data_IF_653429243633
#
_entry.id   IF_653429243633
#
_cell.length_a   1.000
_cell.length_b   1.000
_cell.length_c   1.000
_cell.angle_alpha   90.00
_cell.angle_beta   90.00
_cell.angle_gamma   90.00
#
_symmetry.space_group_name_H-M   'P 1'
#
loop_
_entity.id
_entity.type
_entity.pdbx_description
1 polymer ?
#
# COMPACT_ATOMS: atom_id res chain seq x y z
N UNK A 1 -55.52 -14.42 24.34
CA UNK A 1 -55.78 -14.38 25.27
C UNK A 1 -54.01 -14.46 26.00
N UNK A 2 -53.82 -13.74 26.70
CA UNK A 2 -54.85 -12.94 27.58
C UNK A 2 -53.84 -11.36 27.99
N UNK A 3 -54.58 -10.55 27.57
CA UNK A 3 -54.63 -9.00 28.24
C UNK A 3 -54.20 -9.13 29.40
N UNK A 4 -52.82 -8.14 29.49
CA UNK A 4 -52.61 -7.60 31.29
C UNK A 4 -52.45 -6.12 30.74
N UNK A 5 -53.52 -5.30 31.50
CA UNK A 5 -53.54 -3.80 31.51
C UNK A 5 -53.68 -3.19 33.06
N UNK A 6 -52.69 -2.42 33.37
CA UNK A 6 -53.37 -1.59 34.29
C UNK A 6 -53.19 -0.13 34.14
N UNK A 7 -54.29 0.04 34.22
CA UNK A 7 -54.69 1.83 34.42
C UNK A 7 -54.41 1.83 35.90
N UNK A 8 -53.44 3.43 35.67
CA UNK A 8 -54.72 4.74 36.05
C UNK A 8 -54.66 5.49 37.23
N UNK A 9 -53.66 6.19 37.66
CA UNK A 9 -54.17 6.98 38.64
C UNK A 9 -53.85 8.91 38.65
N UNK A 10 -55.23 9.55 37.38
CA UNK A 10 -54.94 10.79 37.52
C UNK A 10 -56.05 11.11 38.89
N UNK A 11 -55.31 12.38 39.56
CA UNK A 11 -56.32 13.89 39.56
C UNK A 11 -55.44 14.59 40.28
N UNK A 12 -55.41 15.98 39.95
CA UNK A 12 -54.67 16.89 40.08
C UNK A 12 -55.79 17.86 41.54
N UNK A 13 -55.48 19.11 42.11
CA UNK A 13 -54.16 20.37 41.59
C UNK A 13 -54.09 20.87 42.82
N UNK A 14 -52.82 21.59 42.82
CA UNK A 14 -52.58 22.74 43.71
C UNK A 14 -51.45 23.91 42.63
N UNK A 15 -52.37 24.98 42.22
CA UNK A 15 -52.36 26.00 41.62
C UNK A 15 -50.96 26.55 42.69
N UNK A 16 -49.85 27.47 41.82
CA UNK A 16 -49.01 28.62 42.15
C UNK A 16 -47.89 29.22 41.51
N UNK A 17 -48.54 30.26 40.36
CA UNK A 17 -47.73 31.11 39.85
C UNK A 17 -46.37 31.06 39.46
N UNK A 18 -45.88 31.13 38.13
CA UNK A 18 -44.33 31.24 37.84
C UNK A 18 -44.42 31.42 36.33
N UNK A 19 -44.74 32.17 35.75
CA UNK A 19 -43.96 32.68 34.14
C UNK A 19 -42.82 32.81 33.30
N UNK A 20 -42.44 31.59 32.72
CA UNK A 20 -41.36 32.60 32.25
C UNK A 20 -41.76 31.20 30.88
N UNK A 21 -41.76 32.25 29.28
CA UNK A 21 -42.55 31.89 28.44
C UNK A 21 -41.72 30.46 27.58
N UNK A 22 -42.51 29.52 27.00
CA UNK A 22 -41.69 28.58 25.85
C UNK A 22 -40.94 29.43 25.20
N UNK A 23 -39.65 29.26 25.04
CA UNK A 23 -38.81 29.37 23.17
C UNK A 23 -38.93 28.07 22.80
N UNK A 24 -39.82 28.13 21.79
CA UNK A 24 -39.68 27.05 20.60
C UNK A 24 -37.83 27.43 19.90
N UNK A 25 -37.28 25.79 19.92
CA UNK A 25 -36.06 26.03 19.39
C UNK A 25 -35.81 26.17 17.95
N UNK A 26 -35.85 27.57 18.28
CA UNK A 26 -35.36 28.31 16.58
C UNK A 26 -34.21 29.22 17.14
N UNK A 27 -33.25 28.84 16.77
CA UNK A 27 -31.53 29.60 16.55
C UNK A 27 -32.01 31.17 15.70
N UNK A 28 -31.80 32.14 16.56
CA UNK A 28 -31.11 33.24 16.02
C UNK A 28 -30.89 33.99 17.57
N UNK A 29 -29.02 33.27 16.62
CA UNK A 29 -28.51 33.92 17.70
C UNK A 29 -26.74 33.53 17.68
N UNK A 30 -25.95 33.46 17.22
CA UNK A 30 -24.50 33.15 16.22
C UNK A 30 -24.46 34.64 15.60
N UNK A 31 -25.30 35.50 15.22
CA UNK A 31 -25.01 36.98 14.81
C UNK A 31 -24.28 38.34 15.69
N UNK A 32 -24.80 38.04 16.74
CA UNK A 32 -24.27 38.97 18.06
C UNK A 32 -22.78 38.74 18.61
N UNK A 33 -22.61 37.34 17.90
CA UNK A 33 -20.99 36.91 18.57
C UNK A 33 -20.07 36.76 17.26
N UNK A 34 -20.23 37.60 16.05
CA UNK A 34 -19.08 37.30 15.29
C UNK A 34 -18.04 38.14 15.39
N UNK A 35 -17.98 38.97 16.22
CA UNK A 35 -16.49 39.45 15.96
C UNK A 35 -15.81 38.58 17.45
N UNK A 36 -16.53 38.56 18.91
CA UNK A 36 -16.38 37.85 19.54
C UNK A 36 -15.68 36.45 19.56
N UNK A 37 -16.11 35.83 18.44
CA UNK A 37 -15.67 33.98 18.02
C UNK A 37 -14.75 34.53 17.41
N UNK A 38 -14.32 35.18 16.41
CA UNK A 38 -13.57 35.92 15.68
C UNK A 38 -12.14 35.50 16.85
N UNK A 39 -12.38 36.93 17.57
CA UNK A 39 -11.60 36.67 18.80
C UNK A 39 -11.03 35.62 19.79
N UNK A 40 -12.12 34.81 19.74
CA UNK A 40 -12.09 33.85 20.43
C UNK A 40 -11.53 32.29 19.80
N UNK A 41 -11.20 32.52 18.24
CA UNK A 41 -10.70 31.45 17.59
C UNK A 41 -12.30 30.64 17.28
N UNK A 42 -13.25 31.26 16.75
CA UNK A 42 -14.00 30.15 16.88
C UNK A 42 -14.96 30.24 15.43
N UNK A 43 -13.88 29.74 14.70
CA UNK A 43 -14.52 30.64 13.30
C UNK A 43 -14.00 29.21 12.70
N UNK A 44 -14.82 28.99 11.60
CA UNK A 44 -13.80 28.19 10.27
C UNK A 44 -13.06 28.63 9.44
N UNK A 45 -12.25 27.48 9.28
CA UNK A 45 -10.56 27.87 8.72
C UNK A 45 -11.04 28.49 7.49
N UNK A 46 -10.38 29.55 7.18
CA UNK A 46 -10.35 30.40 5.50
C UNK A 46 -10.23 29.54 4.86
N UNK A 47 -9.30 28.32 4.65
CA UNK A 47 -8.98 27.70 3.54
C UNK A 47 -9.43 26.28 3.55
N UNK A 48 -10.02 25.29 2.69
CA UNK A 48 -10.66 24.18 3.20
C UNK A 48 -9.72 23.29 2.74
N UNK A 49 -10.50 21.58 2.26
CA UNK A 49 -9.99 20.60 1.56
C UNK A 49 -9.60 20.83 0.35
N UNK A 50 -9.61 21.98 -0.68
CA UNK A 50 -9.37 22.40 -2.03
C UNK A 50 -8.36 23.47 -1.58
N UNK A 51 -8.28 23.95 -0.77
CA UNK A 51 -6.90 24.49 -0.63
C UNK A 51 -5.26 23.83 0.40
N UNK A 52 -5.51 22.72 0.40
CA UNK A 52 -4.83 21.62 0.72
C UNK A 52 -4.72 21.64 2.66
N UNK A 53 -5.75 22.31 3.14
CA UNK A 53 -5.73 22.49 4.56
C UNK A 53 -6.48 21.05 5.15
N UNK A 54 -5.52 20.45 5.87
CA UNK A 54 -6.59 19.03 6.81
C UNK A 54 -7.22 19.03 7.96
N UNK A 55 -6.55 20.59 8.68
CA UNK A 55 -6.81 20.52 10.23
C UNK A 55 -8.25 21.73 10.36
N UNK A 56 -9.63 21.13 9.90
CA UNK A 56 -10.56 22.09 10.27
C UNK A 56 -11.53 21.38 11.32
N UNK A 57 -11.43 20.39 11.76
CA UNK A 57 -12.26 20.05 12.56
C UNK A 57 -11.81 20.28 13.96
N UNK A 58 -10.47 20.19 13.97
CA UNK A 58 -9.56 20.21 15.32
C UNK A 58 -9.81 18.71 16.07
N UNK A 59 -10.63 17.48 15.98
CA UNK A 59 -10.83 16.11 15.51
C UNK A 59 -9.16 15.62 15.33
N UNK A 60 -8.37 14.89 15.80
CA UNK A 60 -7.35 13.87 15.25
C UNK A 60 -8.13 13.30 14.11
N UNK A 61 -8.98 12.36 14.59
CA UNK A 61 -9.58 11.42 13.44
C UNK A 61 -9.91 11.76 11.94
N UNK A 62 -10.47 13.04 11.98
CA UNK A 62 -11.43 13.71 11.10
C UNK A 62 -10.41 14.75 10.51
N UNK A 63 -9.42 15.27 11.20
CA UNK A 63 -8.08 15.86 10.53
C UNK A 63 -7.53 15.01 9.58
N UNK A 64 -6.68 13.68 10.56
CA UNK A 64 -6.04 12.88 9.62
C UNK A 64 -6.87 12.10 8.18
N UNK A 65 -8.65 11.64 8.32
CA UNK A 65 -8.95 11.72 7.18
C UNK A 65 -8.99 12.78 6.50
N UNK A 66 -9.46 13.80 6.17
CA UNK A 66 -8.96 15.04 5.45
C UNK A 66 -7.52 15.37 5.24
N UNK A 67 -6.47 14.72 5.76
CA UNK A 67 -4.91 14.61 5.41
C UNK A 67 -4.88 13.54 4.36
N UNK A 68 -5.42 12.43 4.44
CA UNK A 68 -5.30 11.62 3.42
C UNK A 68 -5.89 11.45 2.51
N UNK A 69 -7.05 12.44 2.17
CA UNK A 69 -7.94 12.75 1.13
C UNK A 69 -7.11 13.77 0.36
N UNK A 70 -6.09 14.73 1.15
CA UNK A 70 -5.44 15.47 0.25
C UNK A 70 -4.17 14.40 -0.02
N UNK A 71 -3.92 13.73 0.47
CA UNK A 71 -2.59 12.59 0.24
C UNK A 71 -2.82 12.30 -1.36
N UNK A 72 -4.13 11.49 -1.45
CA UNK A 72 -4.57 10.58 -2.42
C UNK A 72 -4.78 11.14 -3.27
N UNK A 73 -5.56 12.36 -3.49
CA UNK A 73 -5.66 13.27 -4.53
C UNK A 73 -4.49 14.13 -5.15
N UNK A 74 -3.09 14.36 -4.15
CA UNK A 74 -2.37 14.43 -4.90
C UNK A 74 -1.43 14.20 -5.27
N UNK A 75 -1.77 12.79 -5.07
CA UNK A 75 -0.99 11.43 -5.47
C UNK A 75 -1.48 11.21 -6.82
N UNK A 76 -2.41 11.16 -7.16
CA UNK A 76 -3.86 11.28 -8.25
C UNK A 76 -3.18 11.80 -9.17
N UNK A 77 -3.12 13.55 -8.47
CA UNK A 77 -2.73 14.48 -9.88
C UNK A 77 -0.91 14.21 -10.10
N UNK A 78 -0.46 13.71 -9.19
CA UNK A 78 0.90 13.58 -9.86
C UNK A 78 1.27 12.40 -10.89
N UNK A 79 0.77 11.41 -10.37
CA UNK A 79 0.59 9.89 -11.50
C UNK A 79 -0.37 10.15 -12.65
N UNK A 80 -0.97 10.63 -13.04
CA UNK A 80 -1.59 10.93 -13.80
C UNK A 80 -0.82 12.35 -14.73
N UNK A 81 -0.05 13.09 -13.82
CA UNK A 81 1.02 13.71 -14.18
C UNK A 81 2.00 13.47 -15.31
N UNK A 82 2.44 12.18 -14.70
CA UNK A 82 3.12 11.37 -15.28
C UNK A 82 2.94 11.01 -16.15
N UNK A 83 1.75 9.80 -16.15
CA UNK A 83 1.52 9.49 -17.45
C UNK A 83 1.39 10.58 -18.71
N UNK A 84 0.48 11.78 -18.57
CA UNK A 84 0.85 12.40 -19.54
C UNK A 84 1.79 13.15 -19.86
N UNK A 85 3.13 13.01 -19.07
CA UNK A 85 4.31 13.57 -19.53
C UNK A 85 4.96 12.25 -20.40
N UNK A 86 4.74 11.18 -20.26
CA UNK A 86 5.35 10.28 -20.61
C UNK A 86 4.40 9.70 -22.33
N UNK A 87 3.33 9.92 -22.33
CA UNK A 87 2.91 10.05 -23.53
C UNK A 87 2.61 11.47 -24.41
N UNK A 88 3.14 12.57 -24.32
CA UNK A 88 3.88 13.80 -24.87
C UNK A 88 5.33 13.67 -25.31
N UNK A 89 6.16 12.95 -23.96
CA UNK A 89 7.70 12.41 -24.64
C UNK A 89 7.31 11.42 -25.83
N UNK A 90 5.91 10.72 -25.66
CA UNK A 90 6.02 9.30 -27.00
C UNK A 90 5.61 10.12 -28.41
N UNK A 91 4.51 11.18 -28.13
CA UNK A 91 4.15 11.99 -28.59
C UNK A 91 5.09 12.85 -29.96
N UNK A 92 5.80 13.06 -29.09
CA UNK A 92 7.35 14.01 -29.22
C UNK A 92 7.96 12.96 -30.43
N UNK A 93 8.51 12.09 -29.72
CA UNK A 93 9.17 11.13 -30.88
C UNK A 93 8.55 10.86 -31.95
N UNK A 94 7.38 10.82 -32.28
CA UNK A 94 6.41 10.24 -33.27
C UNK A 94 6.38 11.70 -34.65
N UNK A 95 6.43 12.89 -34.23
CA UNK A 95 6.44 14.19 -34.37
C UNK A 95 5.43 14.61 -34.22
N UNK A 96 4.59 14.41 -33.57
CA UNK A 96 3.04 14.48 -33.47
C UNK A 96 3.13 16.56 -33.42
N UNK A 97 2.39 17.10 -33.92
CA UNK A 97 2.15 18.46 -34.14
C UNK A 97 1.11 18.89 -32.81
N UNK A 98 1.32 20.02 -32.06
CA UNK A 98 0.54 19.99 -30.87
C UNK A 98 0.00 19.96 -29.69
N UNK A 99 0.50 18.53 -29.49
CA UNK A 99 0.40 17.38 -28.69
C UNK A 99 0.30 18.07 -27.17
N UNK A 100 0.88 19.42 -26.67
CA UNK A 100 0.88 20.41 -25.78
C UNK A 100 -0.31 20.35 -25.75
N UNK A 101 -0.97 21.22 -26.22
CA UNK A 101 -2.40 21.85 -26.21
C UNK A 101 -3.49 20.58 -26.75
N UNK A 102 -3.12 18.91 -26.48
CA UNK A 102 -4.01 18.01 -26.53
C UNK A 102 -4.69 17.94 -25.25
N UNK A 103 -6.06 17.88 -25.14
CA UNK A 103 -6.58 17.00 -23.97
C UNK A 103 -5.94 15.28 -23.74
N UNK A 104 -5.88 14.76 -22.71
CA UNK A 104 -5.29 13.43 -21.96
C UNK A 104 -5.70 12.52 -23.41
N UNK A 105 -7.17 12.31 -23.67
CA UNK A 105 -7.83 11.48 -24.45
C UNK A 105 -7.53 11.78 -26.24
N UNK A 106 -7.26 12.68 -26.04
CA UNK A 106 -6.75 13.35 -27.84
C UNK A 106 -5.50 12.86 -27.68
N UNK A 107 -4.72 13.02 -26.73
CA UNK A 107 -3.36 12.92 -26.70
C UNK A 107 -3.13 11.72 -27.60
N UNK A 108 -3.51 10.44 -26.10
CA UNK A 108 -3.43 8.88 -26.29
C UNK A 108 -4.12 8.78 -27.86
N UNK A 109 -5.45 9.15 -28.44
CA UNK A 109 -5.33 7.99 -29.42
C UNK A 109 -4.47 8.52 -30.48
N UNK A 110 -4.00 10.00 -30.76
CA UNK A 110 -2.94 10.40 -31.92
C UNK A 110 -1.58 9.53 -31.93
N UNK A 111 -1.04 9.41 -30.54
CA UNK A 111 -0.02 8.87 -30.18
C UNK A 111 -0.62 7.37 -30.49
N UNK A 112 -1.63 6.85 -30.21
CA UNK A 112 -1.96 5.47 -30.68
C UNK A 112 -1.71 5.34 -31.98
N UNK A 113 -2.14 5.83 -32.87
CA UNK A 113 -2.24 6.03 -34.27
C UNK A 113 -1.30 6.34 -35.07
N UNK A 114 -0.47 7.41 -34.36
CA UNK A 114 1.03 7.45 -34.64
C UNK A 114 1.50 6.38 -34.64
N UNK A 115 2.12 5.37 -33.24
CA UNK A 115 2.58 4.31 -33.03
C UNK A 115 1.94 3.21 -34.55
N UNK A 116 0.35 2.83 -34.71
CA UNK A 116 0.51 1.79 -36.07
C UNK A 116 0.78 2.27 -37.23
N UNK A 117 0.57 3.67 -37.10
CA UNK A 117 1.36 4.33 -38.87
C UNK A 117 3.01 3.86 -38.66
N UNK A 118 3.92 4.21 -37.91
CA UNK A 118 5.12 4.07 -37.44
C UNK A 118 5.61 2.84 -38.01
N UNK A 119 4.79 1.95 -36.91
CA UNK A 119 5.11 0.19 -37.07
C UNK A 119 4.82 -0.73 -38.57
N UNK A 120 3.67 -0.15 -39.07
CA UNK A 120 2.97 -0.23 -40.35
C UNK A 120 3.72 0.11 -41.49
N UNK A 121 4.49 0.90 -41.51
CA UNK A 121 5.64 1.67 -41.85
C UNK A 121 6.72 0.65 -41.88
N UNK A 122 7.66 0.48 -41.06
CA UNK A 122 8.41 0.03 -40.60
C UNK A 122 8.57 -1.56 -40.37
N UNK A 123 7.31 -2.49 -40.11
CA UNK A 123 7.37 -3.71 -39.43
C UNK A 123 6.37 -4.47 -40.66
N UNK A 124 6.56 -6.20 -40.79
CA UNK A 124 6.04 -6.79 -41.58
C UNK A 124 5.29 -7.48 -40.51
N UNK A 125 3.82 -7.66 -40.16
CA UNK A 125 2.94 -8.68 -39.37
C UNK A 125 3.29 -7.48 -37.96
N UNK A 126 3.82 -6.22 -37.66
CA UNK A 126 3.05 -5.52 -36.15
C UNK A 126 4.42 -5.48 -35.69
N UNK A 127 4.10 -5.45 -33.85
CA UNK A 127 5.38 -5.81 -33.10
C UNK A 127 4.19 -6.08 -32.14
N UNK A 128 4.87 -7.02 -31.39
CA UNK A 128 4.95 -7.53 -30.09
C UNK A 128 5.49 -7.70 -29.08
N UNK A 129 4.77 -6.85 -27.81
CA UNK A 129 5.74 -6.08 -27.02
C UNK A 129 5.10 -7.31 -26.04
N UNK A 130 5.49 -7.99 -24.91
CA UNK A 130 5.37 -8.98 -23.67
C UNK A 130 5.97 -8.42 -22.77
N UNK A 131 5.81 -8.22 -21.51
CA UNK A 131 6.36 -7.47 -20.06
C UNK A 131 5.86 -7.95 -19.01
N UNK A 132 6.62 -7.95 -17.70
CA UNK A 132 6.30 -8.66 -16.52
C UNK A 132 5.11 -7.91 -16.22
N UNK A 133 4.70 -8.07 -14.79
CA UNK A 133 3.86 -6.77 -14.03
C UNK A 133 5.11 -5.85 -13.37
N UNK A 134 4.18 -4.95 -13.62
CA UNK A 134 5.27 -4.02 -12.68
C UNK A 134 5.16 -4.32 -11.11
N UNK A 135 6.22 -4.02 -10.75
CA UNK A 135 6.56 -4.36 -9.30
C UNK A 135 6.46 -3.47 -8.09
N UNK A 136 5.39 -3.38 -7.30
CA UNK A 136 5.14 -2.14 -6.33
C UNK A 136 5.32 -2.85 -5.12
N UNK A 137 6.13 -1.62 -4.54
CA UNK A 137 6.70 -1.93 -3.15
C UNK A 137 5.77 -0.89 -2.41
N UNK A 138 5.27 -1.45 -1.39
CA UNK A 138 4.23 -0.28 -0.33
C UNK A 138 4.89 0.11 0.93
N UNK A 139 4.73 1.77 0.87
CA UNK A 139 5.49 1.99 1.93
C UNK A 139 4.90 1.45 3.54
N UNK A 140 5.81 1.17 4.15
CA UNK A 140 5.34 0.78 5.37
C UNK A 140 5.45 1.86 6.58
N UNK A 141 6.62 2.93 6.58
CA UNK A 141 6.59 3.89 6.78
C UNK A 141 5.50 4.71 6.94
N UNK A 142 4.73 5.08 5.24
CA UNK A 142 3.38 5.67 5.35
C UNK A 142 2.57 5.53 6.06
N UNK A 143 2.50 4.01 6.04
CA UNK A 143 1.09 2.91 6.79
C UNK A 143 1.30 3.21 8.40
N UNK A 144 2.69 3.61 8.95
CA UNK A 144 2.73 3.68 10.06
C UNK A 144 2.87 4.87 10.63
N UNK A 145 3.21 5.84 9.86
CA UNK A 145 2.74 7.65 10.08
C UNK A 145 1.02 7.76 10.07
N UNK A 146 0.26 6.83 9.20
CA UNK A 146 -1.22 7.69 8.94
C UNK A 146 -2.11 6.77 10.24
N UNK A 147 -0.91 5.71 10.50
CA UNK A 147 -1.75 4.99 12.16
C UNK A 147 -1.50 5.80 13.45
N UNK A 148 0.09 6.43 13.28
CA UNK A 148 0.03 7.35 14.55
C UNK A 148 -0.36 8.62 14.17
N UNK A 149 -0.57 9.36 13.01
CA UNK A 149 -1.40 10.68 13.03
C UNK A 149 -2.85 10.17 13.21
N UNK A 150 -3.14 9.26 13.10
CA UNK A 150 -4.76 9.45 13.30
C UNK A 150 -4.83 8.43 14.89
N UNK A 151 -4.63 7.90 15.46
CA UNK A 151 -4.92 6.68 16.79
C UNK A 151 -3.89 7.30 17.56
N UNK A 152 -4.38 8.15 18.90
CA UNK A 152 -3.16 8.99 19.67
C UNK A 152 -2.74 7.70 20.57
N UNK A 153 -3.46 6.11 20.44
CA UNK A 153 -3.70 5.26 21.58
C UNK A 153 -2.23 4.06 21.22
N UNK A 154 -2.05 4.36 20.04
CA UNK A 154 -0.78 3.95 18.75
C UNK A 154 0.91 4.33 19.39
N UNK A 155 1.26 3.37 20.04
CA UNK A 155 2.91 4.28 19.90
C UNK A 155 3.48 3.11 18.45
N UNK A 156 4.15 4.09 18.07
CA UNK A 156 4.99 3.86 16.24
C UNK A 156 5.89 2.66 16.63
N UNK A 157 6.20 2.27 18.06
CA UNK A 157 7.30 1.63 18.44
C UNK A 157 6.98 0.27 17.99
N UNK A 158 5.33 0.04 18.24
CA UNK A 158 4.73 -1.22 18.39
C UNK A 158 3.83 -1.50 17.01
N UNK A 159 3.92 -0.84 16.37
CA UNK A 159 3.21 -1.44 14.54
C UNK A 159 4.13 -1.93 14.33
N UNK A 160 3.38 -3.37 14.19
CA UNK A 160 4.11 -4.78 13.03
C UNK A 160 2.91 -4.51 11.75
N UNK A 161 3.41 -3.87 10.85
CA UNK A 161 3.07 -4.30 9.52
C UNK A 161 3.07 -5.87 8.59
N UNK A 162 1.82 -6.18 8.48
CA UNK A 162 2.56 -7.85 8.43
C UNK A 162 2.56 -7.76 7.27
N UNK A 163 3.03 -8.67 6.44
CA UNK A 163 3.18 -8.43 4.66
C UNK A 163 2.51 -9.87 4.66
N UNK A 164 1.22 -10.18 4.15
CA UNK A 164 0.49 -11.09 3.63
C UNK A 164 0.89 -11.52 2.07
N UNK A 165 2.12 -11.85 1.99
CA UNK A 165 2.39 -11.87 0.56
C UNK A 165 1.58 -13.58 0.01
N UNK A 166 0.99 -14.04 -0.63
CA UNK A 166 1.06 -15.04 -1.42
C UNK A 166 2.18 -15.16 -2.89
N UNK A 167 3.04 -15.97 -3.08
CA UNK A 167 3.43 -16.30 -4.34
C UNK A 167 2.41 -16.88 -5.56
N UNK A 168 2.06 -15.97 -5.76
CA UNK A 168 1.40 -16.20 -7.31
C UNK A 168 2.04 -17.09 -8.37
N UNK A 169 2.38 -18.03 -7.92
CA UNK A 169 3.61 -19.24 -9.57
C UNK A 169 2.40 -19.34 -9.86
N UNK A 170 2.72 -19.18 -11.86
CA UNK A 170 1.61 -20.05 -12.56
C UNK A 170 1.51 -21.10 -11.91
N UNK A 171 -0.11 -21.68 -12.18
CA UNK A 171 -0.19 -22.78 -12.07
C UNK A 171 0.72 -23.75 -12.68
N UNK A 172 0.97 -23.67 -14.13
CA UNK A 172 2.31 -24.80 -14.84
C UNK A 172 3.51 -25.11 -13.94
N UNK A 173 4.09 -24.20 -12.78
CA UNK A 173 5.11 -23.90 -12.48
C UNK A 173 4.70 -24.60 -10.97
N UNK A 174 3.28 -24.55 -10.38
CA UNK A 174 3.25 -24.72 -9.08
C UNK A 174 3.18 -26.33 -9.48
N UNK A 175 2.75 -26.75 -10.29
CA UNK A 175 2.50 -28.75 -10.63
C UNK A 175 3.49 -29.03 -10.95
N UNK A 176 4.78 -28.26 -11.93
CA UNK A 176 5.96 -28.74 -11.77
C UNK A 176 6.85 -28.62 -10.59
N UNK A 177 6.83 -27.98 -9.82
CA UNK A 177 7.65 -27.99 -8.48
C UNK A 177 6.58 -29.19 -7.27
N UNK A 178 5.69 -29.56 -7.16
CA UNK A 178 5.17 -30.64 -6.69
C UNK A 178 5.37 -31.99 -7.24
N UNK A 179 5.61 -32.02 -8.56
CA UNK A 179 5.48 -33.20 -9.36
C UNK A 179 7.06 -33.78 -9.24
N UNK A 180 8.13 -32.80 -9.35
CA UNK A 180 9.29 -33.58 -10.04
C UNK A 180 10.81 -32.60 -8.99
N UNK A 181 10.10 -31.52 -8.50
CA UNK A 181 11.25 -30.40 -7.73
C UNK A 181 11.15 -30.65 -6.51
N UNK A 182 12.49 -30.14 -5.76
CA UNK A 182 12.88 -30.11 -4.41
C UNK A 182 12.56 -28.75 -3.89
N UNK A 183 11.43 -28.48 -2.83
CA UNK A 183 11.11 -26.84 -2.37
C UNK A 183 12.04 -27.01 -1.45
N UNK A 184 12.79 -25.85 -0.90
CA UNK A 184 13.99 -25.22 -0.34
C UNK A 184 13.14 -24.08 0.48
N UNK A 185 12.84 -24.23 1.58
CA UNK A 185 11.87 -22.52 2.21
C UNK A 185 13.17 -22.06 2.96
N UNK A 186 13.58 -20.89 2.73
CA UNK A 186 14.79 -20.06 4.21
C UNK A 186 13.72 -18.64 4.48
N UNK A 187 13.49 -18.92 6.19
CA UNK A 187 13.33 -18.06 7.06
C UNK A 187 14.23 -17.40 7.52
N UNK A 188 13.83 -16.34 7.78
CA UNK A 188 14.43 -15.28 9.33
C UNK A 188 14.14 -14.64 10.12
N UNK A 189 14.46 -14.85 11.28
CA UNK A 189 14.18 -14.79 12.66
C UNK A 189 13.83 -13.16 12.89
N UNK A 190 12.96 -12.77 14.17
CA UNK A 190 12.61 -13.86 15.02
C UNK A 190 11.56 -14.86 15.10
N UNK A 191 10.65 -14.70 14.55
CA UNK A 191 8.93 -15.14 13.88
C UNK A 191 9.27 -16.72 13.77
N UNK A 192 10.52 -17.23 13.74
CA UNK A 192 10.21 -18.59 13.61
C UNK A 192 11.41 -19.64 13.99
N UNK A 193 10.30 -21.19 14.89
CA UNK A 193 10.88 -22.13 15.16
C UNK A 193 11.34 -22.97 14.32
N UNK A 194 12.56 -22.90 14.14
CA UNK A 194 13.48 -23.89 12.69
C UNK A 194 13.67 -25.47 13.62
N UNK A 195 12.83 -26.03 12.36
CA UNK A 195 12.90 -27.71 12.64
C UNK A 195 14.35 -28.04 11.85
N UNK A 196 15.02 -27.30 10.59
CA UNK A 196 16.04 -27.25 9.88
C UNK A 196 17.32 -26.84 10.00
N UNK A 197 18.22 -27.00 8.62
CA UNK A 197 19.56 -26.45 8.84
C UNK A 197 19.61 -24.77 9.13
N UNK A 198 20.37 -24.41 10.15
CA UNK A 198 20.54 -22.97 10.67
C UNK A 198 21.49 -22.57 10.31
N UNK A 199 21.72 -21.30 9.35
CA UNK A 199 23.20 -20.61 9.39
C UNK A 199 22.95 -19.31 10.38
N UNK A 200 23.83 -19.55 11.38
CA UNK A 200 23.89 -18.15 12.48
C UNK A 200 24.00 -18.70 13.70
N UNK A 201 23.59 -17.54 14.47
CA UNK A 201 23.91 -17.60 16.46
C UNK A 201 22.46 -18.49 16.68
N UNK A 202 22.47 -19.88 17.19
CA UNK A 202 21.19 -20.70 17.83
C UNK A 202 21.82 -20.50 19.27
N UNK A 203 20.55 -19.78 19.52
CA UNK A 203 20.42 -19.76 21.36
C UNK A 203 19.91 -21.21 22.11
N UNK A 204 20.79 -21.65 22.92
CA UNK A 204 20.08 -22.36 23.69
C UNK A 204 19.97 -22.65 24.97
N UNK A 205 18.59 -22.53 25.24
CA UNK A 205 18.01 -22.43 26.49
C UNK A 205 18.22 -23.53 27.62
N UNK A 206 18.60 -24.91 26.64
CA UNK A 206 18.87 -25.62 27.35
C UNK A 206 20.10 -26.59 26.79
N UNK A 207 20.62 -27.30 27.36
CA UNK A 207 22.41 -27.91 27.38
C UNK A 207 21.56 -28.99 25.61
N UNK A 208 22.24 -28.61 24.35
CA UNK A 208 22.11 -29.43 23.38
C UNK A 208 23.30 -29.69 22.45
N UNK A 209 22.99 -30.53 21.83
CA UNK A 209 24.24 -30.78 20.53
C UNK A 209 24.82 -29.44 19.56
N UNK A 210 25.89 -29.06 19.61
CA UNK A 210 25.82 -27.62 18.65
C UNK A 210 27.36 -28.05 17.71
N UNK A 211 26.99 -28.18 16.45
CA UNK A 211 27.38 -28.58 15.64
C UNK A 211 28.97 -27.59 15.13
N UNK A 212 28.73 -26.59 15.86
CA UNK A 212 29.67 -25.42 15.34
C UNK A 212 30.75 -24.72 16.94
N UNK A 213 30.63 -23.19 16.90
CA UNK A 213 31.65 -23.27 18.32
C UNK A 213 30.83 -22.67 19.50
N UNK A 214 30.69 -23.27 20.09
CA UNK A 214 30.35 -23.40 21.82
C UNK A 214 31.09 -22.23 22.08
N UNK A 215 30.16 -21.11 22.39
CA UNK A 215 30.22 -20.21 23.51
C UNK A 215 29.35 -20.25 24.53
N UNK A 216 29.54 -21.01 26.04
CA UNK A 216 28.87 -20.95 26.90
C UNK A 216 29.43 -22.47 27.62
N UNK A 217 28.55 -22.92 28.44
CA UNK A 217 28.81 -24.13 29.53
C UNK A 217 29.09 -25.73 29.17
N UNK A 218 29.93 -25.87 28.12
CA UNK A 218 30.14 -27.49 27.40
C UNK A 218 30.11 -28.39 28.45
N UNK A 219 29.57 -29.52 28.16
CA UNK A 219 29.60 -30.51 29.47
C UNK A 219 30.24 -31.51 29.57
N UNK A 220 31.18 -31.51 27.99
CA UNK A 220 32.23 -32.63 27.95
C UNK A 220 34.10 -31.56 27.67
N UNK A 221 34.49 -31.87 26.70
CA UNK A 221 36.08 -31.73 26.86
C UNK A 221 35.90 -30.43 25.66
N UNK A 222 36.44 -29.28 26.19
CA UNK A 222 36.13 -27.71 25.40
C UNK A 222 37.57 -27.47 24.67
N UNK A 223 37.99 -27.41 23.12
CA UNK A 223 38.94 -27.22 22.55
C UNK A 223 39.95 -25.41 22.89
N UNK A 224 38.94 -24.74 23.38
CA UNK A 224 39.18 -23.65 23.55
C UNK A 224 38.32 -22.86 24.59
N UNK A 225 39.15 -22.30 25.78
CA UNK A 225 38.28 -21.71 26.91
C UNK A 225 39.00 -19.93 26.82
N UNK A 226 37.68 -19.44 27.08
CA UNK A 226 37.83 -17.70 27.57
C UNK A 226 38.19 -17.86 29.14
N UNK A 227 38.86 -16.26 29.15
CA UNK A 227 39.66 -15.87 30.80
C UNK A 227 38.99 -16.21 31.65
N UNK A 228 37.03 -16.66 31.77
CA UNK A 228 36.39 -16.85 32.86
C UNK A 228 35.88 -18.04 32.73
N UNK A 229 36.10 -19.26 32.42
CA UNK A 229 36.26 -20.05 32.17
C UNK A 229 34.91 -21.05 31.32
N UNK A 230 34.58 -19.96 30.41
CA UNK A 230 33.36 -20.35 29.33
C UNK A 230 34.03 -21.04 28.35
N UNK A 231 33.14 -22.12 27.62
CA UNK A 231 33.93 -22.65 26.48
C UNK A 231 33.51 -21.54 25.34
N UNK A 232 34.16 -22.04 24.29
CA UNK A 232 34.83 -20.78 23.34
C UNK A 232 35.12 -21.47 21.48
N UNK A 233 34.61 -22.93 21.88
CA UNK A 233 35.40 -23.66 20.77
C UNK A 233 33.95 -24.46 20.73
N UNK A 234 34.75 -25.90 19.78
CA UNK A 234 34.15 -27.19 19.67
C UNK A 234 34.20 -27.55 21.00
N UNK A 235 32.96 -27.92 21.47
CA UNK A 235 32.34 -29.05 22.35
C UNK A 235 32.36 -30.32 22.46
N UNK A 236 33.06 -31.34 22.86
CA UNK A 236 32.78 -32.78 22.66
C UNK A 236 31.22 -33.08 23.15
N UNK A 237 30.48 -32.23 23.98
CA UNK A 237 29.30 -32.54 24.86
C UNK A 237 28.31 -31.97 24.30
N UNK A 238 27.39 -31.63 25.35
CA UNK A 238 26.18 -30.52 24.69
C UNK A 238 26.72 -28.96 25.74
N UNK A 239 26.06 -28.20 24.78
CA UNK A 239 26.99 -26.73 24.70
C UNK A 239 25.46 -26.11 25.61
N UNK A 240 25.68 -25.26 26.34
CA UNK A 240 24.26 -24.41 27.05
C UNK A 240 24.87 -23.27 27.18
N UNK A 241 23.84 -22.02 26.26
CA UNK A 241 24.57 -20.74 25.72
C UNK A 241 24.52 -20.38 24.81
N UNK A 242 25.61 -19.72 23.54
CA UNK A 242 25.40 -19.53 22.40
C UNK A 242 26.44 -20.34 21.40
N UNK A 243 25.51 -20.99 19.91
CA UNK A 243 25.71 -21.88 19.42
C UNK A 243 26.62 -21.02 18.24
N UNK A 244 27.45 -20.65 17.96
CA UNK A 244 27.32 -20.13 16.76
C UNK A 244 28.05 -21.23 15.76
N UNK A 245 27.13 -21.31 14.17
CA UNK A 245 27.05 -22.55 13.78
C UNK A 245 27.80 -22.17 12.41
N UNK A 246 28.59 -22.56 11.66
CA UNK A 246 28.91 -22.52 10.06
C UNK A 246 28.26 -23.02 9.23
N UNK A 247 27.91 -22.62 7.80
CA UNK A 247 26.86 -23.10 6.99
C UNK A 247 25.99 -24.84 6.97
N UNK A 248 24.81 -24.10 7.43
CA UNK A 248 23.91 -25.69 7.24
C UNK A 248 24.25 -27.02 8.64
N UNK A 249 24.36 -26.07 9.90
CA UNK A 249 24.60 -26.71 11.21
C UNK A 249 22.79 -26.77 11.67
N UNK A 250 22.72 -28.17 12.07
CA UNK A 250 21.16 -28.69 12.78
C UNK A 250 21.73 -28.01 14.23
N UNK A 251 20.43 -27.36 14.44
CA UNK A 251 20.18 -26.80 15.83
C UNK A 251 18.88 -27.10 16.59
N UNK A 252 18.80 -27.80 17.75
CA UNK A 252 17.64 -28.10 18.75
C UNK A 252 17.01 -26.93 19.17
N UNK A 253 17.50 -25.62 19.21
CA UNK A 253 17.18 -24.43 19.56
C UNK A 253 16.34 -23.15 18.98
N UNK A 254 16.07 -22.03 19.24
CA UNK A 254 15.91 -20.74 18.81
C UNK A 254 16.70 -20.38 17.81
N UNK A 255 16.99 -20.45 16.51
CA UNK A 255 17.78 -19.68 15.44
C UNK A 255 17.75 -18.55 15.21
N UNK A 256 18.91 -17.59 15.82
CA UNK A 256 18.48 -15.87 15.48
C UNK A 256 19.44 -15.68 13.88
N UNK A 257 19.46 -16.52 13.01
CA UNK A 257 19.93 -16.61 11.87
C UNK A 257 18.86 -17.12 10.52
N UNK A 258 19.53 -17.38 9.63
CA UNK A 258 18.80 -17.69 8.70
C UNK A 258 18.34 -19.45 8.68
N UNK A 259 17.10 -19.97 8.45
CA UNK A 259 16.69 -21.35 8.74
C UNK A 259 16.63 -21.91 7.68
N UNK A 260 16.71 -23.07 7.05
CA UNK A 260 16.76 -23.34 5.33
C UNK A 260 16.07 -24.79 5.95
N UNK A 261 14.99 -24.96 5.21
CA UNK A 261 14.06 -26.36 5.81
C UNK A 261 13.36 -26.92 4.27
N UNK A 262 13.11 -28.36 4.26
CA UNK A 262 12.10 -28.40 3.13
C UNK A 262 11.02 -29.41 3.57
N UNK A 263 9.79 -28.16 3.34
CA UNK A 263 8.58 -28.41 3.63
C UNK A 263 8.13 -29.61 3.38
N UNK A 264 7.47 -30.70 4.05
CA UNK A 264 6.78 -32.05 3.57
C UNK A 264 5.66 -32.06 2.69
N UNK A 265 5.21 -30.57 2.02
CA UNK A 265 4.45 -29.93 1.36
C UNK A 265 4.53 -28.95 0.10
N UNK A 266 3.91 -28.94 -0.97
CA UNK A 266 3.56 -27.53 -1.60
C UNK A 266 4.09 -26.34 -1.31
N UNK A 267 3.72 -25.98 0.14
CA UNK A 267 3.93 -24.30 0.55
C UNK A 267 4.43 -24.14 1.45
N UNK A 268 5.63 -23.43 1.87
CA UNK A 268 6.41 -22.46 2.42
C UNK A 268 5.60 -21.82 3.75
N UNK A 269 5.49 -21.71 4.64
CA UNK A 269 5.22 -20.97 5.88
C UNK A 269 5.46 -19.63 5.45
N UNK A 270 4.55 -18.54 5.77
CA UNK A 270 4.60 -17.33 5.18
C UNK A 270 6.02 -16.70 6.13
N UNK A 271 6.28 -15.75 5.18
CA UNK A 271 7.77 -15.42 5.64
C UNK A 271 9.01 -15.26 4.85
N UNK A 272 8.94 -17.33 4.46
CA UNK A 272 9.97 -17.77 3.79
C UNK A 272 10.09 -17.64 2.22
N UNK A 273 11.73 -17.37 2.11
CA UNK A 273 12.13 -17.28 0.61
C UNK A 273 11.71 -19.08 -0.02
N UNK A 274 10.69 -19.13 -1.24
CA UNK A 274 10.85 -20.29 -1.63
C UNK A 274 12.13 -20.61 -2.93
N UNK A 275 12.76 -21.38 -2.39
CA UNK A 275 13.61 -22.03 -4.06
C UNK A 275 13.48 -23.29 -4.52
N UNK A 276 12.73 -23.61 -5.54
CA UNK A 276 12.33 -24.91 -6.55
C UNK A 276 13.94 -24.99 -7.22
N UNK A 277 14.04 -26.72 -7.01
CA UNK A 277 14.87 -26.67 -7.79
C UNK A 277 14.85 -27.47 -9.09
N UNK A 278 14.60 -26.95 -10.16
CA UNK A 278 13.84 -28.26 -11.28
C UNK A 278 15.01 -28.10 -12.62
N UNK A 279 15.19 -29.70 -12.83
CA UNK A 279 16.45 -29.11 -13.49
C UNK A 279 15.83 -28.75 -15.30
N UNK A 280 15.21 -28.25 -15.64
CA UNK A 280 14.41 -27.53 -16.70
C UNK A 280 14.05 -26.26 -16.78
N UNK A 281 15.33 -25.10 -16.59
CA UNK A 281 14.60 -24.02 -16.99
C UNK A 281 13.95 -23.16 -15.76
N UNK A 282 14.52 -21.75 -15.32
CA UNK A 282 14.30 -20.99 -14.68
C UNK A 282 14.38 -21.15 -13.17
N UNK A 283 15.74 -20.60 -12.45
CA UNK A 283 15.53 -19.74 -11.02
C UNK A 283 14.89 -19.39 -10.95
N UNK A 284 13.29 -19.79 -10.30
CA UNK A 284 12.45 -18.92 -9.80
C UNK A 284 13.09 -18.36 -8.19
N UNK A 285 14.10 -17.33 -8.06
CA UNK A 285 14.21 -16.65 -6.91
C UNK A 285 12.72 -15.96 -6.88
N UNK A 286 11.45 -16.54 -6.02
CA UNK A 286 10.55 -15.46 -5.35
C UNK A 286 11.42 -15.19 -4.02
N UNK A 287 12.32 -13.75 -4.57
CA UNK A 287 12.66 -12.69 -3.53
C UNK A 287 11.48 -12.36 -2.84
N UNK A 288 11.67 -12.79 -1.31
CA UNK A 288 10.67 -12.71 -0.93
C UNK A 288 10.17 -10.79 -0.38
N UNK A 289 9.85 -10.38 -1.24
CA UNK A 289 9.26 -8.99 -1.59
C UNK A 289 7.64 -8.62 -1.56
N UNK A 290 7.31 -7.79 -0.85
CA UNK A 290 5.84 -7.70 -1.00
C UNK A 290 4.98 -7.30 -2.25
N UNK A 291 4.91 -8.47 -3.23
CA UNK A 291 3.48 -8.22 -3.88
C UNK A 291 2.29 -8.37 -3.25
N UNK A 292 1.77 -7.46 -2.51
CA UNK A 292 0.30 -7.36 -1.85
C UNK A 292 0.01 -6.37 -0.63
N UNK A 293 -1.15 -6.20 -0.18
CA UNK A 293 -1.80 -5.25 0.23
C UNK A 293 -0.87 -5.23 1.87
N UNK A 294 -0.50 -4.13 2.35
CA UNK A 294 -0.24 -4.51 3.79
C UNK A 294 -1.49 -4.58 5.18
N UNK A 295 -1.63 -5.30 5.97
CA UNK A 295 -2.09 -5.20 6.89
C UNK A 295 -2.30 -4.41 7.70
N UNK A 296 -3.45 -3.07 7.73
CA UNK A 296 -2.93 -1.94 8.45
C UNK A 296 -2.80 -2.46 9.78
N UNK A 297 -1.91 -1.28 10.85
CA UNK A 297 -2.06 -1.85 12.34
C UNK A 297 -3.81 -1.76 12.62
N UNK A 298 -3.96 -2.36 13.87
CA UNK A 298 -5.15 -2.04 14.16
C UNK A 298 -5.20 -0.96 15.30
N UNK A 299 -5.66 -0.29 14.31
CA UNK A 299 -6.68 1.66 14.13
C UNK A 299 -8.08 1.13 14.44
N UNK A 300 -8.56 2.41 14.98
CA UNK A 300 -10.00 2.68 14.56
C UNK A 300 -10.51 2.87 13.32
N UNK A 301 -12.07 2.20 13.34
CA UNK A 301 -12.53 2.00 11.64
C UNK A 301 -12.40 3.63 10.85
N UNK A 302 -12.61 4.53 11.83
CA UNK A 302 -12.69 5.83 11.16
C UNK A 302 -10.93 5.87 10.44
N UNK A 303 -10.19 5.47 11.17
CA UNK A 303 -8.41 5.63 11.09
C UNK A 303 -8.42 4.36 9.74
N UNK A 304 -8.58 3.31 9.36
CA UNK A 304 -8.25 2.75 9.03
C UNK A 304 -8.51 2.90 7.23
N UNK A 305 -9.82 3.82 7.03
CA UNK A 305 -9.71 3.95 5.65
C UNK A 305 -8.37 5.15 4.97
N UNK A 306 -8.19 5.97 6.23
CA UNK A 306 -7.06 6.66 6.26
C UNK A 306 -5.76 6.27 5.67
N UNK A 307 -5.75 5.45 7.04
CA UNK A 307 -4.31 4.63 6.71
C UNK A 307 -3.90 3.62 5.43
N UNK A 308 -5.09 2.93 5.41
CA UNK A 308 -5.06 2.64 3.82
C UNK A 308 -4.92 2.98 2.12
N UNK A 309 -5.63 4.36 2.81
CA UNK A 309 -6.12 5.28 1.52
C UNK A 309 -3.84 5.91 1.57
N UNK A 310 -3.30 6.36 2.74
CA UNK A 310 -1.80 7.04 2.93
C UNK A 310 -1.03 5.60 2.15
N UNK A 311 -0.98 4.57 2.70
CA UNK A 311 -0.49 3.25 1.84
C UNK A 311 -0.62 3.13 1.32
N UNK A 312 -1.48 3.02 0.33
CA UNK A 312 -1.77 2.95 -1.61
C UNK A 312 -1.01 4.13 -2.16
N UNK A 313 -1.31 5.64 -1.99
CA UNK A 313 -0.80 6.49 -2.64
C UNK A 313 0.45 6.44 -2.47
N UNK A 314 0.77 6.20 -1.37
CA UNK A 314 2.75 5.52 -0.91
C UNK A 314 3.48 5.10 -1.41
N UNK A 315 2.65 4.34 -2.58
CA UNK A 315 3.09 2.87 -3.18
C UNK A 315 4.45 3.03 -4.48
N UNK A 316 5.66 3.30 -4.55
CA UNK A 316 6.58 2.80 -5.61
C UNK A 316 6.40 1.97 -6.52
N UNK A 317 6.69 2.05 -7.89
CA UNK A 317 6.05 0.85 -8.88
C UNK A 317 7.28 0.56 -9.49
N UNK A 318 8.50 -0.18 -9.39
CA UNK A 318 9.28 -0.13 -10.44
C UNK A 318 8.85 -0.59 -12.08
N UNK A 319 9.72 0.13 -12.74
CA UNK A 319 9.23 -0.28 -14.18
C UNK A 319 9.43 -1.58 -14.69
N UNK A 320 8.86 -2.46 -15.49
CA UNK A 320 8.71 -3.90 -15.84
C UNK A 320 9.78 -3.67 -16.74
N UNK A 321 10.44 -5.15 -17.21
CA UNK A 321 11.13 -5.55 -18.33
C UNK A 321 10.27 -5.74 -19.06
N UNK A 322 10.68 -5.73 -20.77
CA UNK A 322 9.96 -5.54 -21.56
C UNK A 322 10.36 -6.46 -22.90
N UNK A 323 10.05 -7.67 -23.15
CA UNK A 323 10.54 -8.61 -24.68
C UNK A 323 9.56 -7.62 -25.66
N UNK A 324 10.34 -7.54 -26.96
CA UNK A 324 9.63 -6.84 -27.85
C UNK A 324 10.33 -7.61 -28.80
N UNK A 325 9.21 -8.43 -29.89
CA UNK A 325 9.43 -8.88 -31.08
C UNK A 325 9.00 -8.60 -32.30
N UNK A 326 9.68 -8.30 -33.15
CA UNK A 326 9.26 -7.68 -34.32
C UNK A 326 9.97 -8.34 -35.64
N UNK A 327 8.91 -8.05 -36.51
CA UNK A 327 9.83 -8.68 -38.22
C UNK A 327 9.90 -7.14 -38.94
N UNK A 328 11.12 -6.85 -39.57
CA UNK A 328 11.36 -5.37 -40.75
C UNK A 328 11.16 -5.93 -42.02
N UNK A 329 10.25 -4.93 -42.30
CA UNK A 329 9.46 -4.78 -43.82
C UNK A 329 10.82 -5.37 -44.71
N UNK A 330 10.63 -6.24 -45.47
CA UNK A 330 11.52 -6.74 -46.27
C UNK A 330 12.06 -5.11 -47.69
N UNK A 331 11.72 -4.40 -47.59
CA UNK A 331 12.11 -2.88 -48.30
C UNK A 331 12.82 -2.36 -47.27
N UNK A 332 12.74 -2.19 -46.23
CA UNK A 332 13.88 -1.60 -45.36
C UNK A 332 15.20 -1.66 -45.37
N UNK A 333 16.04 -0.16 -46.14
CA UNK A 333 17.72 -0.39 -45.68
C UNK A 333 18.31 -0.48 -44.24
N UNK A 334 19.44 -0.74 -44.32
CA UNK A 334 20.13 -0.97 -42.93
C UNK A 334 20.11 0.30 -42.27
N UNK A 335 19.85 1.88 -42.38
CA UNK A 335 20.15 3.19 -42.30
C UNK A 335 18.36 3.04 -41.45
N UNK A 336 17.69 2.77 -42.22
CA UNK A 336 16.22 2.70 -41.44
C UNK A 336 15.71 1.79 -40.38
N UNK A 337 16.70 0.72 -40.69
CA UNK A 337 16.52 -0.27 -39.31
C UNK A 337 17.38 0.53 -38.18
N UNK A 338 18.37 1.08 -38.42
CA UNK A 338 19.43 1.22 -37.47
C UNK A 338 18.35 2.81 -36.75
N UNK A 339 18.03 3.49 -37.29
CA UNK A 339 17.16 4.59 -36.67
C UNK A 339 15.85 4.14 -36.17
N UNK A 340 15.15 2.80 -36.29
CA UNK A 340 13.78 2.69 -36.16
C UNK A 340 14.31 1.58 -34.62
N UNK A 341 15.58 1.20 -34.58
CA UNK A 341 15.85 0.25 -33.37
C UNK A 341 16.27 1.16 -32.40
N UNK A 342 17.00 2.51 -32.49
CA UNK A 342 17.37 3.70 -31.72
C UNK A 342 15.85 4.00 -30.73
N UNK A 343 14.95 4.61 -32.25
CA UNK A 343 13.53 5.07 -31.29
C UNK A 343 13.04 4.15 -30.36
N UNK A 344 12.66 2.90 -31.02
CA UNK A 344 12.32 2.13 -30.37
C UNK A 344 12.63 1.24 -28.68
N UNK A 345 14.18 2.13 -28.90
CA UNK A 345 14.90 1.92 -27.02
C UNK A 345 14.32 3.05 -26.19
N UNK A 346 13.83 4.07 -27.33
CA UNK A 346 13.30 5.05 -26.47
C UNK A 346 12.17 5.32 -26.26
N UNK A 347 11.77 4.30 -26.98
CA UNK A 347 9.65 4.24 -26.36
C UNK A 347 9.68 2.91 -26.00
N UNK A 348 10.47 2.15 -26.04
CA UNK A 348 10.53 1.30 -24.27
C UNK A 348 10.63 1.84 -23.29
N UNK A 349 11.61 2.53 -22.75
CA UNK A 349 11.84 3.35 -22.05
C UNK A 349 10.79 3.98 -21.16
N UNK A 350 10.12 5.11 -22.08
CA UNK A 350 8.98 5.80 -22.03
C UNK A 350 7.71 4.74 -21.60
N UNK A 351 7.47 3.48 -22.40
CA UNK A 351 5.98 2.91 -22.28
C UNK A 351 6.54 1.73 -20.84
N UNK A 352 7.63 1.61 -20.46
CA UNK A 352 7.55 0.87 -19.11
C UNK A 352 7.53 2.00 -18.14
N UNK A 353 8.02 2.91 -17.91
CA UNK A 353 7.36 4.25 -17.02
C UNK A 353 6.29 4.29 -16.68
N UNK A 354 5.58 4.51 -18.09
CA UNK A 354 4.13 4.38 -18.53
C UNK A 354 3.33 3.26 -17.69
N UNK A 355 3.21 1.89 -17.88
CA UNK A 355 3.09 1.17 -17.05
C UNK A 355 3.53 1.13 -15.59
N UNK A 356 4.92 1.64 -15.07
CA UNK A 356 4.85 1.68 -13.83
C UNK A 356 3.67 2.48 -12.95
N UNK A 357 3.66 3.30 -13.89
CA UNK A 357 2.83 4.28 -13.91
C UNK A 357 1.52 4.04 -13.56
N UNK A 358 0.65 3.24 -14.56
CA UNK A 358 -0.52 2.63 -14.45
C UNK A 358 -0.78 1.66 -12.99
N UNK A 359 0.29 0.92 -12.66
CA UNK A 359 0.23 -0.25 -11.44
C UNK A 359 -0.07 0.88 -10.12
N UNK A 360 0.80 1.88 -10.22
CA UNK A 360 0.49 3.52 -9.34
C UNK A 360 -1.03 3.72 -9.23
N UNK A 361 -1.12 3.64 -10.20
CA UNK A 361 -3.02 4.25 -10.61
C UNK A 361 -3.51 3.65 -9.83
N UNK A 362 -3.54 2.13 -10.52
CA UNK A 362 -4.53 1.04 -9.70
C UNK A 362 -4.52 1.08 -8.05
N UNK A 363 -3.49 1.21 -7.54
CA UNK A 363 -3.43 1.53 -6.12
C UNK A 363 -4.05 2.95 -5.59
N UNK A 364 -3.95 3.75 -6.26
CA UNK A 364 -4.57 5.63 -6.14
C UNK A 364 -6.04 5.07 -6.56
N UNK A 365 -6.52 4.36 -7.17
CA UNK A 365 -8.17 4.35 -7.75
C UNK A 365 -8.40 3.46 -6.30
N UNK A 366 -7.73 2.14 -6.16
CA UNK A 366 -8.14 1.72 -4.71
C UNK A 366 -8.57 2.32 -3.24
N UNK A 367 -7.85 3.58 -2.94
CA UNK A 367 -7.86 3.93 -1.99
C UNK A 367 -8.58 5.65 -2.03
N UNK A 368 -9.14 5.79 -3.46
CA UNK A 368 -10.03 6.59 -3.82
C UNK A 368 -11.35 6.02 -3.45
N UNK A 369 -11.27 4.89 -3.94
CA UNK A 369 -13.02 4.17 -3.89
C UNK A 369 -13.08 3.92 -2.32
N UNK A 370 -11.84 3.87 -1.31
CA UNK A 370 -12.24 3.64 -0.01
C UNK A 370 -12.26 5.09 0.48
N UNK A 371 -11.79 6.43 0.30
CA UNK A 371 -12.10 7.30 1.06
C UNK A 371 -13.31 7.81 0.39
N UNK A 372 -13.86 7.20 -0.75
CA UNK A 372 -15.44 7.89 -1.32
C UNK A 372 -16.81 7.40 -0.51
N UNK A 373 -16.17 6.16 -0.15
CA UNK A 373 -16.97 5.72 0.46
C UNK A 373 -17.04 6.08 2.08
N UNK A 374 -15.83 5.91 2.90
CA UNK A 374 -15.77 7.11 4.02
C UNK A 374 -16.23 8.37 4.26
N UNK A 375 -16.24 9.33 2.86
CA UNK A 375 -16.53 10.51 3.19
C UNK A 375 -18.32 10.39 3.07
N UNK A 376 -18.97 9.82 2.56
CA UNK A 376 -20.34 9.47 2.07
C UNK A 376 -21.01 9.05 3.92
N UNK A 377 -20.55 8.58 4.12
CA UNK A 377 -21.50 7.64 5.39
C UNK A 377 -19.94 7.53 6.84
N UNK A 378 -18.94 7.04 6.99
CA UNK A 378 -18.09 6.62 8.13
C UNK A 378 -17.75 8.16 9.08
N UNK A 379 -17.38 9.26 7.85
CA UNK A 379 -17.10 10.66 8.77
C UNK A 379 -18.58 11.40 8.74
N UNK A 380 -19.59 11.43 8.19
CA UNK A 380 -20.89 11.88 8.68
C UNK A 380 -21.41 11.01 9.97
N UNK A 381 -21.32 9.90 10.46
CA UNK A 381 -22.12 8.74 11.46
C UNK A 381 -21.07 9.33 12.29
N UNK A 382 -19.37 9.43 12.24
CA UNK A 382 -18.25 9.86 13.32
C UNK A 382 -18.41 10.82 13.94
N UNK A 383 -18.97 11.98 13.04
CA UNK A 383 -19.23 13.38 13.37
C UNK A 383 -20.84 13.68 14.32
N UNK A 384 -21.72 12.48 13.88
CA UNK A 384 -22.97 12.59 14.68
C UNK A 384 -22.55 12.01 16.16
N UNK A 385 -22.23 10.68 16.00
CA UNK A 385 -21.11 10.24 17.31
C UNK A 385 -20.97 11.12 18.56
N UNK A 386 -19.54 11.92 17.94
CA UNK A 386 -18.70 12.48 18.57
C UNK A 386 -19.81 13.58 19.29
N UNK A 387 -20.40 14.64 18.67
CA UNK A 387 -21.40 14.98 19.17
C UNK A 387 -22.66 14.72 20.14
N UNK A 388 -23.57 13.72 19.65
CA UNK A 388 -24.16 12.71 21.06
C UNK A 388 -23.46 12.44 21.99
N UNK A 389 -22.23 12.21 22.15
CA UNK A 389 -22.07 11.65 23.76
C UNK A 389 -21.77 13.17 24.81
N UNK A 390 -21.80 14.17 24.10
CA UNK A 390 -22.02 15.38 24.93
C UNK A 390 -20.79 15.35 25.49
N UNK A 391 -20.76 16.66 26.65
CA UNK A 391 -19.54 17.23 26.73
C UNK A 391 -18.19 17.81 25.99
N UNK A 392 -18.53 18.39 24.86
CA UNK A 392 -17.39 18.53 23.96
C UNK A 392 -17.47 20.13 24.01
N UNK A 393 -15.69 20.71 23.96
CA UNK A 393 -15.73 22.36 24.11
C UNK A 393 -15.96 22.63 23.11
N UNK A 394 -16.70 24.19 23.14
CA UNK A 394 -17.16 24.96 22.17
C UNK A 394 -16.73 25.02 20.72
N UNK A 395 -15.27 24.95 20.98
CA UNK A 395 -14.57 24.87 19.87
C UNK A 395 -14.45 23.64 19.14
N UNK A 396 -14.91 22.29 19.66
CA UNK A 396 -14.66 21.71 19.11
C UNK A 396 -16.20 20.82 18.31
N UNK A 397 -17.50 21.72 19.07
CA UNK A 397 -18.20 21.62 18.37
C UNK A 397 -18.23 22.42 16.79
N UNK A 398 -18.44 23.28 17.12
CA UNK A 398 -17.49 24.84 16.02
C UNK A 398 -17.43 23.90 14.80
N UNK A 399 -15.91 23.43 15.01
CA UNK A 399 -15.15 22.46 14.32
C UNK A 399 -15.51 21.01 13.67
N UNK A 400 -16.51 20.75 14.14
CA UNK A 400 -16.79 19.18 13.72
C UNK A 400 -18.26 19.90 12.73
N UNK A 401 -18.93 21.16 13.11
CA UNK A 401 -19.67 22.00 11.85
C UNK A 401 -18.69 22.57 10.46
N UNK A 402 -17.67 23.03 10.91
CA UNK A 402 -16.81 23.25 9.83
C UNK A 402 -16.95 21.92 8.90
N UNK A 403 -16.26 20.71 9.51
CA UNK A 403 -15.50 19.68 8.67
C UNK A 403 -16.70 19.39 8.15
N UNK A 404 -18.13 19.07 8.66
CA UNK A 404 -19.84 18.50 8.16
C UNK A 404 -19.57 19.48 6.82
N UNK A 405 -19.90 21.00 6.89
CA UNK A 405 -19.61 22.04 5.34
C UNK A 405 -18.61 21.03 4.64
N UNK A 406 -17.18 20.86 4.71
CA UNK A 406 -16.04 20.49 3.92
C UNK A 406 -16.32 18.86 3.22
N UNK A 407 -17.23 17.96 3.74
CA UNK A 407 -17.74 16.78 3.63
C UNK A 407 -17.81 16.54 1.57
N UNK A 408 -18.57 17.50 1.48
CA UNK A 408 -19.01 17.86 -0.07
C UNK A 408 -17.90 18.34 -0.88
N UNK A 409 -17.09 19.02 -0.35
CA UNK A 409 -15.78 19.50 -0.97
C UNK A 409 -14.93 18.33 -1.48
N UNK A 410 -14.90 17.53 -0.01
CA UNK A 410 -13.98 15.88 -0.20
C UNK A 410 -14.23 15.36 -1.36
N UNK A 411 -16.12 15.32 -1.41
CA UNK A 411 -16.74 14.41 -2.18
C UNK A 411 -16.50 14.76 -3.57
N UNK A 412 -16.11 16.02 -4.20
CA UNK A 412 -15.91 16.40 -5.22
C UNK A 412 -14.31 16.91 -5.38
N UNK A 413 -13.52 16.88 -4.67
CA UNK A 413 -11.96 16.49 -5.10
C UNK A 413 -11.57 15.11 -5.37
N UNK A 414 -12.16 14.14 -4.29
CA UNK A 414 -12.24 12.57 -4.51
C UNK A 414 -12.70 12.29 -5.74
N UNK A 415 -13.92 12.79 -6.17
CA UNK A 415 -14.60 12.36 -7.65
C UNK A 415 -13.53 12.68 -9.02
N UNK A 416 -13.21 14.38 -9.02
CA UNK A 416 -11.97 14.95 -10.01
C UNK A 416 -10.90 14.00 -9.86
N UNK A 417 -10.24 13.27 -8.81
CA UNK A 417 -9.42 12.55 -8.54
C UNK A 417 -9.20 11.01 -9.62
N UNK A 418 -10.47 10.78 -9.18
CA UNK A 418 -11.33 9.42 -9.51
C UNK A 418 -11.34 9.25 -11.16
N UNK A 419 -11.92 10.24 -11.85
CA UNK A 419 -11.92 10.89 -13.16
C UNK A 419 -10.49 11.42 -13.96
N UNK A 420 -9.37 11.98 -13.20
CA UNK A 420 -8.43 11.90 -13.31
C UNK A 420 -7.25 10.82 -14.05
N UNK A 421 -7.56 9.41 -12.96
CA UNK A 421 -7.48 8.58 -12.48
C UNK A 421 -7.71 7.65 -13.63
N UNK A 422 -8.63 7.17 -13.65
CA UNK A 422 -9.46 6.64 -14.87
C UNK A 422 -9.35 7.06 -15.94
N UNK A 423 -9.42 8.25 -16.68
CA UNK A 423 -8.72 9.00 -17.59
C UNK A 423 -7.21 8.40 -18.43
N UNK A 424 -6.60 8.45 -17.44
CA UNK A 424 -5.21 7.99 -17.46
C UNK A 424 -5.28 6.10 -17.66
N UNK A 425 -5.75 5.55 -16.93
CA UNK A 425 -5.50 4.67 -17.27
C UNK A 425 -6.78 4.20 -18.46
N UNK A 426 -7.44 4.43 -18.65
CA UNK A 426 -7.93 4.61 -20.56
C UNK A 426 -6.89 4.87 -21.31
N UNK A 427 -5.42 5.82 -21.14
CA UNK A 427 -5.10 6.74 -22.03
C UNK A 427 -3.68 5.51 -22.27
N UNK A 428 -3.34 4.56 -21.07
CA UNK A 428 -2.76 3.51 -20.93
C UNK A 428 -3.23 2.74 -21.79
N UNK A 429 -4.54 1.88 -21.78
CA UNK A 429 -4.89 1.00 -22.15
C UNK A 429 -4.83 1.43 -23.78
N UNK A 430 -5.45 2.57 -24.37
CA UNK A 430 -5.51 2.84 -25.71
C UNK A 430 -4.28 2.45 -26.29
N UNK A 431 -2.83 3.34 -26.00
CA UNK A 431 -1.77 2.79 -26.01
C UNK A 431 -0.83 1.68 -26.40
N UNK A 432 -1.41 0.79 -25.05
CA UNK A 432 -0.75 -0.73 -24.64
C UNK A 432 -1.99 -1.41 -26.15
N UNK A 433 -2.91 -1.22 -25.74
CA UNK A 433 -3.68 -2.19 -27.39
C UNK A 433 -3.21 -1.99 -28.54
N UNK A 434 -2.75 -0.44 -29.18
CA UNK A 434 -1.56 -0.52 -30.42
C UNK A 434 -0.22 -1.24 -30.47
N UNK A 435 0.36 -1.50 -29.69
CA UNK A 435 1.62 -2.53 -28.90
C UNK A 435 1.75 -3.74 -28.59
N UNK A 436 0.24 -4.20 -28.68
CA UNK A 436 -0.33 -6.12 -27.72
C UNK A 436 -0.63 -6.11 -28.95
N UNK A 437 -0.88 -6.13 -29.78
CA UNK A 437 -1.56 -6.38 -31.18
C UNK A 437 -1.00 -7.72 -31.47
N UNK A 438 -1.50 -8.73 -31.60
CA UNK A 438 -1.50 -9.78 -32.78
C UNK A 438 -2.21 -11.02 -31.19
#
# INVERSE_FOLDING_TARGET
MVDIDIRNKNILPFLACGLISGLAVASPGCDAVGDLAKECGLVCPDTGIADGNASISGVVSIDSFFGAVIAVRDAAVSVSGTVRAELEGIAASLEIEGYAEMGLDELANEVAAGLEAKFSANLQGGISISYEAPKCEASIEASVQAAAECDVDVDPGSIEAQCMGSCEVSADVAAECAAEGNLTCTGKAPDFECEGSCEGTCKLDAAASCSGTCNGTCSGTCSSENADGSCAGSCDGMCEGTCQLEAGGECGGRCEGSCTYEPGGAECEANATAKCDVSAMAEVECQGKCEGSVEPPEVSAECQASVEAKAEASVECTPPSLSVTYQFAASLDADAQAEFRIWLEGFKARFSAMLAASAKLDGVNVALEGLIDAAGSVVPDAIEQIQAEGGLDLKVSIGLGCALDEVDAVGTALADASTSVTGSLSAVGMVGGSVTGG
#
